data_IF_525308898272
#
_entry.id   IF_525308898272
#
_cell.length_a   1.000
_cell.length_b   1.000
_cell.length_c   1.000
_cell.angle_alpha   90.00
_cell.angle_beta   90.00
_cell.angle_gamma   90.00
#
_symmetry.space_group_name_H-M   'P 1'
#
loop_
_entity.id
_entity.type
_entity.pdbx_description
1 polymer ?
#
# COMPACT_ATOMS: atom_id res chain seq x y z
N UNK A 1 -15.39 -4.76 -12.87
CA UNK A 1 -15.18 -5.25 -11.79
C UNK A 1 -16.48 -5.06 -10.53
N UNK A 2 -17.42 -5.58 -9.71
CA UNK A 2 -18.53 -5.62 -9.26
C UNK A 2 -18.08 -5.96 -7.40
N UNK A 3 -18.40 -4.85 -6.41
CA UNK A 3 -17.58 -4.95 -5.21
C UNK A 3 -18.46 -5.09 -4.37
N UNK A 4 -18.61 -6.07 -3.32
CA UNK A 4 -19.27 -6.34 -1.74
C UNK A 4 -18.94 -6.83 -0.81
N UNK A 5 -19.40 -6.18 0.17
CA UNK A 5 -18.94 -6.69 1.97
C UNK A 5 -18.76 -8.38 1.63
N UNK A 6 -17.29 -9.00 2.26
CA UNK A 6 -17.04 -10.23 2.35
C UNK A 6 -18.00 -11.00 2.93
N UNK A 7 -18.56 -10.47 3.87
CA UNK A 7 -19.04 -11.39 4.56
C UNK A 7 -20.90 -11.60 3.50
N UNK A 8 -21.11 -10.85 3.00
CA UNK A 8 -22.26 -10.69 2.32
C UNK A 8 -21.83 -11.88 1.09
N UNK A 9 -20.67 -11.65 0.42
CA UNK A 9 -20.01 -12.51 -0.47
C UNK A 9 -19.95 -13.61 -0.06
N UNK A 10 -19.94 -14.59 1.23
CA UNK A 10 -19.55 -15.95 1.53
C UNK A 10 -21.21 -16.22 1.77
N UNK A 11 -21.80 -15.26 2.43
CA UNK A 11 -23.65 -15.42 2.79
C UNK A 11 -23.96 -15.92 1.28
N UNK A 12 -23.78 -15.60 0.37
CA UNK A 12 -24.72 -15.67 -0.72
C UNK A 12 -23.93 -16.36 -2.04
N UNK A 13 -22.54 -17.15 -1.67
CA UNK A 13 -22.12 -18.10 -2.34
C UNK A 13 -21.65 -17.68 -3.26
N UNK A 14 -21.29 -16.23 -3.47
CA UNK A 14 -20.73 -15.72 -4.56
C UNK A 14 -19.00 -16.16 -5.15
N UNK A 15 -19.33 -16.43 -6.38
CA UNK A 15 -17.63 -17.02 -6.71
C UNK A 15 -16.45 -15.29 -6.61
N UNK A 16 -15.61 -15.61 -5.69
CA UNK A 16 -14.77 -14.45 -4.95
C UNK A 16 -13.64 -15.00 -5.87
N UNK A 17 -12.75 -13.72 -6.44
CA UNK A 17 -11.95 -13.45 -7.19
C UNK A 17 -10.81 -13.46 -6.17
N UNK A 18 -10.93 -12.15 -5.25
CA UNK A 18 -10.00 -11.40 -4.44
C UNK A 18 -10.35 -10.66 -3.11
N UNK A 19 -9.77 -10.42 -2.38
CA UNK A 19 -10.47 -9.54 -1.20
C UNK A 19 -9.47 -8.45 -1.17
N UNK A 20 -9.95 -7.22 -1.10
CA UNK A 20 -8.80 -5.61 -1.13
C UNK A 20 -9.34 -5.62 0.68
N UNK A 21 -8.23 -5.95 1.28
CA UNK A 21 -7.98 -5.77 2.59
C UNK A 21 -7.75 -4.19 2.98
N UNK A 22 -7.70 -3.25 2.37
CA UNK A 22 -7.30 -1.93 2.79
C UNK A 22 -7.31 -1.68 1.44
N UNK A 23 -7.56 0.33 1.70
CA UNK A 23 -7.09 1.21 0.64
C UNK A 23 -6.33 2.65 1.62
N UNK A 24 -5.82 3.37 0.85
CA UNK A 24 -5.62 4.42 1.78
C UNK A 24 -5.01 5.32 0.20
N UNK A 25 -4.84 6.84 0.70
CA UNK A 25 -5.18 7.41 -0.58
C UNK A 25 -4.45 9.27 0.13
N UNK A 26 -3.40 10.15 -0.31
CA UNK A 26 -3.12 11.39 -0.03
C UNK A 26 -2.31 11.66 -1.20
N UNK A 27 -1.90 12.95 -0.70
CA UNK A 27 -1.49 14.19 -1.39
C UNK A 27 0.44 14.48 -1.66
N UNK A 28 0.85 14.60 -2.60
CA UNK A 28 2.23 15.16 -2.58
C UNK A 28 2.66 16.14 -1.36
N UNK A 29 1.15 17.19 -1.59
CA UNK A 29 1.57 18.79 -0.97
C UNK A 29 2.64 19.31 -1.99
N UNK A 30 3.21 20.36 -1.13
CA UNK A 30 4.13 21.76 -1.58
C UNK A 30 5.42 20.82 -1.42
N UNK A 31 6.15 19.65 -0.71
CA UNK A 31 7.40 20.15 -0.58
C UNK A 31 8.34 18.71 -1.46
N UNK A 32 7.72 19.49 -2.54
CA UNK A 32 8.60 18.96 -3.80
C UNK A 32 9.04 19.45 -5.01
N UNK A 33 9.67 19.01 -5.48
CA UNK A 33 10.94 20.27 -6.64
C UNK A 33 10.20 20.58 -7.87
N UNK A 34 8.72 20.57 -7.65
CA UNK A 34 8.18 21.16 -9.02
C UNK A 34 6.71 20.37 -8.39
N UNK A 35 6.00 21.03 -9.52
CA UNK A 35 4.02 20.59 -9.16
C UNK A 35 4.15 19.44 -9.32
N UNK A 36 4.76 19.21 -11.12
CA UNK A 36 4.25 17.41 -11.53
C UNK A 36 4.90 16.60 -10.65
N UNK A 37 6.22 16.81 -10.31
CA UNK A 37 7.34 15.88 -9.40
C UNK A 37 6.56 15.03 -8.12
N UNK A 38 6.94 13.98 -8.37
CA UNK A 38 6.07 12.85 -7.33
C UNK A 38 6.85 13.17 -5.91
N UNK A 39 6.18 13.33 -5.13
CA UNK A 39 6.80 13.00 -3.57
C UNK A 39 7.27 11.85 -2.89
N UNK A 40 8.17 12.08 -2.46
CA UNK A 40 8.86 10.71 -1.93
C UNK A 40 8.38 10.29 -0.67
N UNK A 41 7.89 10.97 0.56
CA UNK A 41 7.25 11.12 1.21
C UNK A 41 5.79 10.85 1.75
N UNK A 42 5.70 11.46 0.55
CA UNK A 42 3.65 11.00 0.08
C UNK A 42 3.57 9.37 0.06
N UNK A 43 4.68 9.47 -1.52
CA UNK A 43 4.31 7.88 -1.70
C UNK A 43 4.50 6.67 -0.60
N UNK A 44 5.61 7.13 0.56
CA UNK A 44 6.32 6.30 1.74
C UNK A 44 5.05 6.51 2.46
N UNK A 45 4.19 7.32 2.57
CA UNK A 45 3.61 7.17 4.34
C UNK A 45 1.78 6.29 3.51
N UNK A 46 1.73 6.93 2.14
CA UNK A 46 0.57 5.49 1.68
C UNK A 46 0.37 4.39 1.33
N UNK A 47 1.64 3.81 0.96
CA UNK A 47 1.66 2.88 1.28
C UNK A 47 2.20 2.11 3.04
N UNK A 48 2.64 2.37 4.28
CA UNK A 48 2.64 2.71 5.05
C UNK A 48 1.46 2.41 5.37
N UNK A 49 0.48 3.22 5.57
CA UNK A 49 -0.65 3.64 5.53
C UNK A 49 -1.81 2.19 5.28
N UNK A 50 -1.77 2.04 4.21
CA UNK A 50 -2.29 1.01 3.74
C UNK A 50 -1.93 -0.31 4.27
N UNK A 51 -0.49 -0.90 4.60
CA UNK A 51 -0.15 -1.72 4.48
C UNK A 51 -0.99 -1.95 6.61
N UNK A 52 -0.75 -0.94 7.40
CA UNK A 52 -1.04 -0.56 8.76
C UNK A 52 -2.78 -0.88 8.44
N UNK A 53 -3.63 -0.52 7.37
CA UNK A 53 -4.75 -0.57 7.64
C UNK A 53 -5.57 -1.77 7.45
N UNK A 54 -4.35 -2.94 6.35
CA UNK A 54 -4.48 -4.24 6.15
C UNK A 54 -4.41 -5.16 7.51
N UNK A 55 -3.35 -4.53 8.07
CA UNK A 55 -3.00 -5.42 9.22
C UNK A 55 -1.86 -6.45 9.19
N UNK A 56 -1.63 -5.99 7.77
CA UNK A 56 -0.54 -7.42 7.35
C UNK A 56 0.75 -6.81 7.41
N UNK A 57 2.07 -7.98 7.75
CA UNK A 57 3.57 -7.85 7.89
C UNK A 57 3.69 -7.73 6.09
N UNK A 58 5.17 -7.19 5.96
CA UNK A 58 5.44 -6.71 4.90
C UNK A 58 5.77 -7.90 4.15
N UNK A 59 6.20 -9.18 4.85
CA UNK A 59 6.62 -10.30 4.10
C UNK A 59 5.27 -11.13 3.80
N UNK A 60 4.26 -10.99 3.92
CA UNK A 60 3.13 -11.21 3.46
C UNK A 60 2.58 -10.91 1.86
N UNK A 61 3.63 -9.90 1.74
CA UNK A 61 3.43 -9.19 0.13
C UNK A 61 4.14 -9.57 -0.61
N UNK A 62 3.89 -10.79 -1.58
CA UNK A 62 4.56 -11.74 -2.31
C UNK A 62 4.58 -11.07 -3.79
N UNK A 63 3.93 -9.82 -4.36
CA UNK A 63 3.74 -9.11 -5.34
C UNK A 63 3.44 -7.66 -5.28
N UNK A 64 3.84 -7.14 -6.09
CA UNK A 64 3.54 -5.37 -5.86
C UNK A 64 3.36 -4.70 -7.80
N UNK A 65 2.26 -4.41 -7.86
CA UNK A 65 2.08 -3.84 -8.84
C UNK A 65 1.79 -2.36 -9.47
N UNK A 66 3.05 -2.02 -9.61
CA UNK A 66 3.18 -0.54 -8.98
C UNK A 66 3.27 0.44 -10.92
N UNK A 67 2.99 1.64 -9.97
CA UNK A 67 2.69 2.24 -10.93
C UNK A 67 3.44 2.66 -12.39
N UNK A 68 5.24 2.29 -12.21
CA UNK A 68 6.00 1.86 -13.62
C UNK A 68 5.71 3.01 -14.75
N UNK A 69 5.71 4.26 -14.64
CA UNK A 69 5.62 4.74 -15.74
C UNK A 69 6.76 4.62 -17.30
N UNK A 70 7.71 3.94 -16.87
CA UNK A 70 8.87 3.72 -17.88
C UNK A 70 9.99 5.13 -17.86
N UNK A 71 9.21 6.12 -16.15
CA UNK A 71 10.52 7.06 -16.25
C UNK A 71 11.47 7.23 -15.60
N UNK A 72 12.59 7.32 -15.78
CA UNK A 72 13.99 7.38 -15.05
C UNK A 72 14.11 7.38 -13.54
N UNK A 73 13.54 8.63 -13.52
CA UNK A 73 13.52 9.39 -12.29
C UNK A 73 12.32 8.29 -11.18
N UNK A 74 11.66 8.21 -11.76
CA UNK A 74 9.74 7.89 -11.34
C UNK A 74 10.00 6.47 -10.60
N UNK A 75 10.40 5.44 -11.52
CA UNK A 75 10.66 4.51 -11.34
C UNK A 75 12.02 4.11 -10.33
N UNK A 76 12.94 4.45 -10.31
CA UNK A 76 13.32 4.67 -9.07
C UNK A 76 13.49 5.27 -7.93
N UNK A 77 12.86 6.16 -7.93
CA UNK A 77 11.66 6.57 -6.80
C UNK A 77 10.63 5.50 -5.87
N UNK A 78 9.83 4.92 -6.72
CA UNK A 78 8.96 4.16 -6.65
C UNK A 78 9.56 2.86 -5.98
N UNK A 79 10.66 1.99 -6.65
CA UNK A 79 11.14 1.21 -6.22
C UNK A 79 11.84 1.21 -4.72
N UNK A 80 12.20 1.98 -4.51
CA UNK A 80 13.06 2.45 -3.46
C UNK A 80 12.26 2.81 -2.09
N UNK A 81 11.30 3.29 -2.58
CA UNK A 81 10.19 3.48 -1.60
C UNK A 81 9.27 2.11 -0.95
N UNK A 82 9.05 1.36 -1.93
CA UNK A 82 8.47 -0.16 -1.62
C UNK A 82 9.42 -0.74 -0.66
N UNK A 83 10.75 -0.75 -1.03
CA UNK A 83 11.82 -1.08 -0.18
C UNK A 83 12.16 -0.68 1.35
N UNK A 84 11.40 0.42 1.44
CA UNK A 84 11.55 1.54 2.97
C UNK A 84 10.16 0.83 3.52
N UNK A 85 9.27 0.92 3.15
CA UNK A 85 7.98 0.82 3.77
C UNK A 85 8.18 -0.59 3.87
N UNK A 86 8.30 -1.62 3.15
CA UNK A 86 8.32 -2.76 3.98
C UNK A 86 9.26 -3.45 4.97
N UNK A 87 10.45 -2.48 5.17
CA UNK A 87 11.11 -2.39 6.26
C UNK A 87 10.32 -2.05 7.54
N UNK A 88 9.65 -0.90 7.48
CA UNK A 88 9.07 0.29 8.93
C UNK A 88 7.63 -0.93 9.04
N UNK A 89 7.02 -1.59 8.15
CA UNK A 89 5.55 -2.24 9.41
C UNK A 89 6.11 -3.47 9.71
N UNK A 90 7.26 -3.60 9.89
CA UNK A 90 8.06 -4.76 11.01
C UNK A 90 8.20 -3.90 12.42
N UNK A 91 7.96 -2.98 13.10
CA UNK A 91 8.10 -1.87 13.77
C UNK A 91 6.66 -2.40 14.33
N UNK A 92 5.63 -2.03 13.69
CA UNK A 92 4.24 -2.08 13.91
C UNK A 92 3.58 -3.23 14.57
N UNK A 93 4.09 -4.11 14.15
CA UNK A 93 3.69 -5.70 14.51
C UNK A 93 4.37 -6.32 15.55
N UNK A 94 5.30 -5.88 15.61
CA UNK A 94 6.03 -6.11 17.16
C UNK A 94 5.53 -5.59 18.45
N UNK A 95 4.69 -4.07 18.32
CA UNK A 95 4.00 -3.90 19.44
C UNK A 95 2.93 -4.38 20.20
N UNK A 96 1.97 -5.33 19.17
CA UNK A 96 1.00 -6.18 18.85
C UNK A 96 0.68 -7.31 19.88
N UNK A 97 2.25 -7.88 20.19
CA UNK A 97 1.99 -9.09 20.90
C UNK A 97 1.55 -9.00 22.46
N UNK A 98 0.81 -8.58 22.79
CA UNK A 98 0.26 -8.27 24.14
C UNK A 98 -1.36 -9.01 23.99
N UNK A 99 -1.68 -9.55 25.20
CA UNK A 99 -2.19 -11.02 24.92
C UNK A 99 -4.00 -10.66 24.84
#
# INVERSE_FOLDING_TARGET
>A
MVLRRLRDALLSGDPIISVILSSAVNNDGNRKVGYTAPSVAGQQAVIEEALMLAAIDDRQVGYIETHGTGTPLGDAIELKRYATSMRLARRISAVRSVP
#
